data_IF_621691074430
#
_entry.id   IF_621691074430
#
_cell.length_a   1.000
_cell.length_b   1.000
_cell.length_c   1.000
_cell.angle_alpha   90.00
_cell.angle_beta   90.00
_cell.angle_gamma   90.00
#
_symmetry.space_group_name_H-M   'P 1'
#
loop_
_entity.id
_entity.type
_entity.pdbx_description
1 polymer ?
#
# COMPACT_ATOMS: atom_id res chain seq x y z
N UNK A 1 -1.71 28.02 3.21
CA UNK A 1 -0.90 28.93 3.74
C UNK A 1 -0.58 29.80 2.37
N UNK A 2 -1.14 31.13 2.59
CA UNK A 2 -0.61 31.65 1.13
C UNK A 2 0.18 32.34 1.53
N UNK A 3 1.45 32.27 0.64
CA UNK A 3 2.68 32.77 0.98
C UNK A 3 3.26 34.10 0.46
N UNK A 4 2.55 34.67 0.29
CA UNK A 4 1.94 36.32 0.29
C UNK A 4 3.44 36.82 -0.67
N UNK A 5 3.93 36.13 -1.43
CA UNK A 5 4.40 36.32 -2.96
C UNK A 5 3.71 36.50 -4.24
N UNK A 6 4.04 36.99 -4.90
CA UNK A 6 3.76 36.65 -6.59
C UNK A 6 4.48 35.55 -7.00
N UNK A 7 3.40 34.74 -8.01
CA UNK A 7 4.00 33.94 -8.78
C UNK A 7 5.03 33.97 -9.68
N UNK A 8 5.75 35.35 -9.90
CA UNK A 8 6.84 35.41 -10.86
C UNK A 8 8.00 34.83 -10.18
N UNK A 9 8.24 34.68 -9.38
CA UNK A 9 9.84 34.13 -9.00
C UNK A 9 9.79 32.58 -9.49
N UNK A 10 8.43 31.99 -9.41
CA UNK A 10 7.99 30.54 -10.02
C UNK A 10 8.37 30.25 -11.44
N UNK A 11 8.31 31.31 -12.44
CA UNK A 11 8.17 31.46 -13.52
C UNK A 11 9.51 32.20 -14.13
N UNK A 12 10.41 32.27 -12.81
CA UNK A 12 11.86 32.61 -13.52
C UNK A 12 12.52 31.46 -13.45
N UNK A 13 12.26 30.13 -12.91
CA UNK A 13 12.87 29.11 -12.77
C UNK A 13 12.47 27.44 -13.75
N UNK A 14 10.78 27.98 -14.02
CA UNK A 14 10.10 27.09 -14.82
C UNK A 14 9.22 27.90 -15.74
N UNK A 15 10.03 27.70 -17.19
CA UNK A 15 9.36 28.16 -18.17
C UNK A 15 8.02 27.94 -18.49
N UNK A 16 7.62 26.45 -17.62
CA UNK A 16 5.67 26.47 -17.93
C UNK A 16 5.61 25.43 -16.71
N UNK A 17 3.78 25.67 -17.33
CA UNK A 17 3.19 24.77 -15.67
C UNK A 17 3.39 23.10 -15.59
N UNK A 18 3.70 22.90 -16.88
CA UNK A 18 3.95 21.07 -16.89
C UNK A 18 5.22 21.05 -16.28
N UNK A 19 6.61 21.85 -16.85
CA UNK A 19 7.58 21.19 -16.33
C UNK A 19 7.51 21.74 -14.56
N UNK A 20 6.83 22.85 -13.92
CA UNK A 20 6.55 22.88 -12.43
C UNK A 20 5.93 21.14 -12.16
N UNK A 21 4.99 21.18 -12.73
CA UNK A 21 4.10 20.10 -12.56
C UNK A 21 4.59 18.64 -12.18
N UNK A 22 5.80 18.36 -13.35
CA UNK A 22 6.69 17.50 -13.13
C UNK A 22 7.42 17.47 -12.01
N UNK A 23 8.05 18.71 -11.85
CA UNK A 23 9.42 18.50 -10.52
C UNK A 23 8.39 18.55 -9.09
N UNK A 24 7.53 18.96 -8.81
CA UNK A 24 6.77 18.88 -7.97
C UNK A 24 6.01 17.43 -7.93
N UNK A 25 5.95 16.64 -8.76
CA UNK A 25 5.65 15.34 -8.63
C UNK A 25 6.88 14.34 -8.25
N UNK A 26 7.61 14.53 -8.83
CA UNK A 26 9.08 14.07 -8.72
C UNK A 26 9.82 14.01 -7.20
N UNK A 27 9.95 15.19 -6.80
CA UNK A 27 9.47 15.83 -5.55
C UNK A 27 8.81 14.96 -4.59
N UNK A 28 7.98 14.91 -4.72
CA UNK A 28 6.63 13.79 -3.98
C UNK A 28 7.14 12.54 -4.18
N UNK A 29 7.53 11.94 -5.09
CA UNK A 29 7.93 10.51 -5.40
C UNK A 29 9.50 10.83 -4.16
N UNK A 30 10.33 11.32 -4.61
CA UNK A 30 11.44 11.31 -3.48
C UNK A 30 11.30 11.42 -2.31
N UNK A 31 9.90 11.73 -1.90
CA UNK A 31 9.56 12.07 -0.23
C UNK A 31 8.99 10.55 0.19
N UNK A 32 8.02 9.95 -0.46
CA UNK A 32 7.31 9.04 -0.63
C UNK A 32 8.64 7.71 -0.26
N UNK A 33 10.31 7.87 -1.40
CA UNK A 33 10.73 6.66 -1.56
C UNK A 33 11.76 6.78 -0.28
N UNK A 34 12.01 8.11 0.42
CA UNK A 34 12.15 8.18 2.05
C UNK A 34 11.46 7.55 3.20
N UNK A 35 10.28 7.79 2.67
CA UNK A 35 9.58 6.87 3.78
C UNK A 35 9.27 5.08 3.44
N UNK A 36 9.60 4.68 2.12
CA UNK A 36 9.49 3.23 2.10
C UNK A 36 10.96 2.52 2.56
N UNK A 37 12.05 3.51 2.30
CA UNK A 37 13.20 3.13 2.70
C UNK A 37 13.21 3.37 4.26
N UNK A 38 12.94 3.59 4.91
CA UNK A 38 12.48 4.14 6.63
C UNK A 38 12.08 2.53 6.79
N UNK A 39 10.66 2.18 6.27
CA UNK A 39 10.18 1.32 6.49
C UNK A 39 11.20 -0.16 6.38
N UNK A 40 11.48 -0.42 4.90
CA UNK A 40 12.62 -1.10 4.96
C UNK A 40 13.33 -1.88 5.67
N UNK A 41 13.83 -0.58 6.54
CA UNK A 41 14.91 -0.64 7.34
C UNK A 41 14.46 -1.29 8.83
N UNK A 42 13.23 -1.89 9.08
CA UNK A 42 12.46 -2.38 10.05
C UNK A 42 12.39 -3.62 10.19
N UNK A 43 12.10 -4.44 10.62
CA UNK A 43 11.96 -5.77 11.02
C UNK A 43 10.58 -6.45 11.53
N UNK A 44 9.79 -6.79 11.05
CA UNK A 44 10.18 -7.01 9.47
C UNK A 44 9.71 -5.96 8.70
N UNK A 45 10.39 -5.63 7.52
CA UNK A 45 10.35 -4.69 6.15
C UNK A 45 9.08 -4.27 5.81
N UNK A 46 8.06 -5.72 5.66
CA UNK A 46 7.10 -5.42 4.45
C UNK A 46 6.06 -4.84 5.58
N UNK A 47 6.18 -5.00 7.28
CA UNK A 47 5.39 -4.57 8.13
C UNK A 47 5.63 -3.12 7.80
N UNK A 48 6.93 -2.52 8.36
CA UNK A 48 7.24 -1.23 8.22
C UNK A 48 7.06 -0.29 7.10
N UNK A 49 7.41 -1.09 6.07
CA UNK A 49 6.73 -0.17 4.83
C UNK A 49 5.05 -0.35 4.93
N UNK A 50 4.24 -0.84 5.39
CA UNK A 50 3.01 -0.59 5.84
C UNK A 50 2.60 0.43 6.75
N UNK A 51 3.66 0.68 7.90
CA UNK A 51 3.78 1.42 8.61
C UNK A 51 3.64 3.04 8.50
N UNK A 52 5.22 3.07 6.96
CA UNK A 52 5.27 4.44 6.65
C UNK A 52 4.37 4.55 5.64
N UNK A 53 4.13 3.54 4.81
CA UNK A 53 2.63 4.90 3.81
C UNK A 53 1.61 4.90 4.49
N UNK A 54 1.26 4.27 5.77
CA UNK A 54 0.38 4.92 7.07
C UNK A 54 0.48 6.22 7.26
N UNK A 55 1.88 6.89 7.49
CA UNK A 55 2.74 7.87 8.11
C UNK A 55 2.52 8.31 7.22
N UNK A 56 2.95 8.45 5.82
CA UNK A 56 3.26 9.31 4.94
C UNK A 56 2.09 10.09 4.15
N UNK A 57 1.11 8.86 4.11
CA UNK A 57 -0.53 9.30 4.12
C UNK A 57 -0.77 10.76 5.10
N UNK A 58 -0.79 10.43 6.52
CA UNK A 58 -1.14 11.55 7.48
C UNK A 58 -0.32 12.37 7.12
N UNK A 59 1.16 12.72 7.27
CA UNK A 59 2.53 13.79 7.53
C UNK A 59 2.03 14.57 6.42
N UNK A 60 2.00 13.93 4.69
CA UNK A 60 2.33 14.34 3.93
C UNK A 60 0.46 14.43 2.62
N UNK A 61 -0.56 14.69 3.39
CA UNK A 61 -1.89 14.29 2.56
C UNK A 61 -1.40 14.73 1.05
N UNK A 62 -1.41 15.91 1.22
CA UNK A 62 -0.86 16.47 -0.53
C UNK A 62 -0.74 15.72 -0.96
N UNK A 63 0.73 15.72 -0.77
CA UNK A 63 1.60 14.68 -2.06
C UNK A 63 1.23 13.41 -2.33
N UNK A 64 0.36 12.62 -1.14
CA UNK A 64 -0.24 11.34 -1.47
C UNK A 64 -1.50 11.78 -2.35
N UNK A 65 -2.11 12.90 -2.38
CA UNK A 65 -2.94 13.00 -3.31
C UNK A 65 -2.80 12.74 -5.02
N UNK A 66 -1.54 14.26 -4.25
CA UNK A 66 -0.86 14.21 -6.17
C UNK A 66 -0.51 12.79 -6.46
N UNK A 67 0.54 12.19 -6.17
CA UNK A 67 0.37 10.39 -6.26
C UNK A 67 -0.28 9.69 -6.50
N UNK A 68 -1.63 9.57 -6.14
CA UNK A 68 -2.10 8.56 -6.06
C UNK A 68 -3.46 8.54 -6.52
N UNK A 69 -4.01 10.13 -6.15
CA UNK A 69 -5.45 10.22 -6.04
C UNK A 69 -5.87 10.96 -7.64
N UNK A 70 -4.33 11.31 -8.09
CA UNK A 70 -4.67 11.84 -9.61
C UNK A 70 -4.29 10.81 -10.56
N UNK A 71 -4.78 10.88 -11.69
CA UNK A 71 -4.44 9.95 -13.58
C UNK A 71 -2.97 10.22 -13.46
N UNK A 72 -2.28 9.06 -13.26
CA UNK A 72 -0.90 9.17 -13.69
C UNK A 72 -0.92 9.76 -15.22
N UNK A 73 0.63 10.89 -15.99
CA UNK A 73 0.43 11.07 -17.14
C UNK A 73 1.21 9.96 -17.63
N UNK A 74 1.79 10.07 -19.04
CA UNK A 74 2.58 9.53 -19.80
C UNK A 74 4.10 9.64 -18.89
N UNK A 75 4.49 8.34 -18.77
CA UNK A 75 5.79 8.42 -18.26
C UNK A 75 5.70 8.61 -16.60
N UNK A 76 5.10 8.30 -15.77
CA UNK A 76 4.70 8.68 -14.45
C UNK A 76 4.45 7.63 -13.95
N UNK A 77 5.30 7.41 -12.45
CA UNK A 77 5.36 6.02 -11.91
C UNK A 77 3.60 5.52 -11.07
N UNK A 78 2.34 4.93 -11.40
CA UNK A 78 1.52 4.30 -10.76
C UNK A 78 1.82 3.72 -9.53
N UNK A 79 0.47 3.67 -8.77
CA UNK A 79 0.62 3.41 -7.30
C UNK A 79 1.19 1.68 -7.39
N UNK A 80 -0.04 0.96 -8.96
CA UNK A 80 0.80 -0.38 -8.65
C UNK A 80 2.35 -0.20 -9.47
N UNK A 81 2.87 0.58 -10.27
CA UNK A 81 4.33 0.42 -10.53
C UNK A 81 5.18 0.24 -9.05
N UNK A 82 4.96 1.53 -8.48
CA UNK A 82 5.48 2.02 -6.87
C UNK A 82 5.45 0.49 -5.55
N UNK A 83 3.96 0.27 -5.94
CA UNK A 83 3.75 -1.86 -5.24
C UNK A 83 4.81 -2.86 -5.66
N UNK A 84 4.65 -2.83 -6.93
CA UNK A 84 5.38 -3.54 -7.50
C UNK A 84 7.27 -3.55 -7.69
N UNK A 85 7.56 -2.41 -6.95
CA UNK A 85 9.41 -2.03 -6.96
C UNK A 85 9.32 -2.36 -5.25
N UNK A 86 8.42 -2.22 -3.85
CA UNK A 86 8.44 -2.45 -3.42
C UNK A 86 8.15 -4.12 -2.83
N UNK A 87 7.02 -4.71 -3.53
CA UNK A 87 6.92 -6.30 -3.39
C UNK A 87 8.42 -7.04 -3.50
N UNK A 88 9.48 -6.73 -4.65
CA UNK A 88 10.25 -6.72 -5.37
C UNK A 88 11.54 -7.40 -4.20
N UNK A 89 11.45 -6.25 -3.28
CA UNK A 89 12.66 -5.92 -2.04
C UNK A 89 12.48 -6.60 -0.92
N UNK A 90 10.87 -6.76 -0.15
CA UNK A 90 10.38 -7.54 0.96
C UNK A 90 9.92 -9.12 0.58
N UNK A 91 9.80 -9.30 -0.91
CA UNK A 91 9.44 -10.98 -1.27
C UNK A 91 10.30 -11.98 -0.26
N UNK A 92 11.74 -11.70 -0.34
CA UNK A 92 12.44 -12.90 0.13
C UNK A 92 11.78 -13.31 1.69
N UNK A 93 11.84 -12.05 2.14
CA UNK A 93 11.43 -11.46 3.72
C UNK A 93 9.65 -12.53 4.43
N UNK A 94 9.34 -12.09 3.15
CA UNK A 94 7.55 -12.94 3.31
C UNK A 94 8.29 -14.56 3.24
N UNK A 95 8.20 -14.58 2.42
CA UNK A 95 8.73 -16.24 2.12
C UNK A 95 9.31 -17.07 3.40
N UNK A 96 10.74 -16.06 4.27
CA UNK A 96 11.19 -16.71 5.34
C UNK A 96 10.35 -16.92 6.28
N UNK A 97 9.56 -15.28 6.71
CA UNK A 97 8.67 -15.42 7.97
C UNK A 97 7.39 -16.32 7.87
N UNK A 98 6.59 -16.07 6.68
CA UNK A 98 5.69 -17.01 6.51
C UNK A 98 5.62 -18.42 6.20
N UNK A 99 6.81 -18.87 5.97
CA UNK A 99 6.59 -19.82 5.06
C UNK A 99 6.30 -20.59 3.74
N UNK A 100 6.14 -19.51 2.76
CA UNK A 100 5.06 -19.23 2.18
C UNK A 100 6.12 -19.26 0.73
N UNK A 101 5.58 -19.78 -0.74
CA UNK A 101 6.31 -19.53 -2.13
C UNK A 101 6.04 -18.16 -2.35
N UNK A 102 7.13 -17.81 -3.55
CA UNK A 102 7.24 -16.58 -4.45
C UNK A 102 5.42 -16.09 -4.49
N UNK A 103 4.84 -17.57 -5.18
CA UNK A 103 3.50 -16.73 -5.70
C UNK A 103 2.66 -16.56 -4.35
N UNK A 104 2.55 -16.92 -3.76
CA UNK A 104 1.76 -16.54 -2.33
C UNK A 104 2.30 -15.57 -1.91
N UNK A 105 3.87 -15.42 -1.67
CA UNK A 105 4.03 -13.81 -0.83
C UNK A 105 4.02 -12.79 -1.83
N UNK A 106 4.06 -12.95 -3.24
CA UNK A 106 3.77 -12.12 -4.25
C UNK A 106 2.25 -11.45 -3.49
N UNK A 107 1.46 -12.39 -4.10
CA UNK A 107 -0.23 -12.24 -3.57
C UNK A 107 -0.27 -11.41 -2.44
N UNK A 108 0.43 -12.25 -1.33
CA UNK A 108 -0.06 -11.64 0.41
C UNK A 108 0.33 -10.26 0.08
N UNK A 109 1.81 -9.90 -0.57
CA UNK A 109 1.91 -8.52 -0.59
C UNK A 109 1.05 -7.32 -0.99
N UNK A 110 0.79 -8.31 -2.49
CA UNK A 110 0.10 -6.92 -3.20
C UNK A 110 -1.61 -6.90 -2.17
N UNK A 111 -2.25 -7.92 -2.10
CA UNK A 111 -3.68 -8.03 -1.20
C UNK A 111 -3.59 -6.86 0.02
N UNK A 112 -2.40 -6.80 0.86
CA UNK A 112 -2.33 -6.26 1.73
C UNK A 112 -1.88 -4.97 1.37
N UNK A 113 -1.10 -4.60 0.36
CA UNK A 113 -1.01 -3.18 -0.14
C UNK A 113 -2.00 -2.57 -0.46
N UNK A 114 -3.12 -3.47 -1.05
CA UNK A 114 -4.35 -2.55 -1.42
C UNK A 114 -5.04 -2.03 -0.30
N UNK A 115 -5.35 -3.36 0.46
CA UNK A 115 -5.80 -2.94 2.18
C UNK A 115 -5.62 -1.46 2.77
N UNK A 116 -3.77 -1.50 3.13
CA UNK A 116 -2.92 -0.18 3.15
C UNK A 116 -3.49 1.22 2.61
N UNK A 117 -3.83 1.07 1.23
CA UNK A 117 -3.78 2.31 0.17
C UNK A 117 -5.26 2.66 0.20
N UNK A 118 -5.98 1.45 0.73
CA UNK A 118 -8.23 2.14 0.92
C UNK A 118 -7.66 2.41 2.06
N UNK A 119 -7.10 2.16 3.20
CA UNK A 119 -6.90 3.26 4.59
C UNK A 119 -6.58 4.31 4.35
N UNK A 120 -5.31 4.57 3.94
CA UNK A 120 -4.62 5.72 3.58
C UNK A 120 -5.55 6.57 2.67
N UNK A 121 -6.74 6.12 1.67
CA UNK A 121 -7.13 7.05 0.75
C UNK A 121 -8.57 7.34 1.42
N UNK A 122 -8.80 7.00 2.65
CA UNK A 122 -9.69 7.29 3.43
C UNK A 122 -9.57 8.01 4.38
N UNK A 123 -8.19 8.55 4.80
CA UNK A 123 -7.69 9.19 5.77
C UNK A 123 -7.71 10.28 5.11
N UNK A 124 -6.76 10.62 3.86
CA UNK A 124 -6.29 11.74 3.37
C UNK A 124 -7.32 12.51 2.93
N UNK A 125 -8.62 11.87 2.39
CA UNK A 125 -10.39 11.96 2.09
C UNK A 125 -10.92 12.90 3.36
N UNK A 126 -10.51 12.33 4.33
CA UNK A 126 -11.38 12.81 5.82
C UNK A 126 -11.92 11.97 6.06
N UNK A 127 -12.60 10.82 5.28
CA UNK A 127 -13.82 9.97 5.12
C UNK A 127 -13.48 8.42 6.27
N UNK A 128 -12.22 8.57 6.88
CA UNK A 128 -12.41 7.70 8.10
C UNK A 128 -12.10 8.55 9.20
N UNK A 129 -12.20 7.85 10.68
CA UNK A 129 -12.03 8.42 11.61
C UNK A 129 -11.32 7.43 12.74
N UNK A 130 -10.53 6.34 11.99
CA UNK A 130 -10.04 5.03 12.74
C UNK A 130 -8.65 5.58 13.77
N UNK A 131 -9.07 5.63 14.76
CA UNK A 131 -7.80 5.41 15.80
C UNK A 131 -6.87 4.19 15.05
N UNK A 132 -5.93 4.52 15.55
CA UNK A 132 -3.92 3.72 15.28
C UNK A 132 -4.37 2.74 15.75
N UNK A 133 -5.27 2.09 17.20
CA UNK A 133 -5.51 0.63 17.49
C UNK A 133 -6.53 0.15 16.39
N UNK A 134 -7.30 0.26 15.99
CA UNK A 134 -8.20 0.52 15.00
C UNK A 134 -7.99 0.03 13.53
N UNK A 135 -6.93 0.93 13.34
CA UNK A 135 -6.32 0.28 11.74
C UNK A 135 -5.25 -0.56 12.42
N UNK A 136 -4.48 -0.69 12.87
CA UNK A 136 -3.42 -1.95 13.82
C UNK A 136 -4.48 -3.34 13.88
N UNK A 137 -5.42 -3.17 14.55
CA UNK A 137 -6.39 -4.28 14.42
C UNK A 137 -6.86 -4.90 13.07
N UNK A 138 -7.46 -3.97 12.20
CA UNK A 138 -7.93 -4.30 10.80
C UNK A 138 -6.31 -4.60 10.04
N UNK A 139 -5.45 -4.46 9.74
CA UNK A 139 -4.70 -4.94 9.05
C UNK A 139 -4.13 -6.12 9.91
N UNK A 140 -4.46 -6.10 10.84
CA UNK A 140 -4.00 -8.14 11.68
C UNK A 140 -4.70 -8.91 11.37
N UNK A 141 -6.04 -8.68 11.61
CA UNK A 141 -7.08 -9.16 10.78
C UNK A 141 -6.72 -9.89 9.25
N UNK A 142 -6.69 -8.70 8.71
CA UNK A 142 -6.31 -9.27 7.13
C UNK A 142 -5.35 -10.13 6.70
N UNK A 143 -4.48 -9.73 7.70
CA UNK A 143 -3.11 -10.41 7.66
C UNK A 143 -2.97 -11.83 7.78
N UNK A 144 -3.79 -11.96 8.65
CA UNK A 144 -4.22 -13.50 9.39
C UNK A 144 -5.29 -14.20 8.76
N UNK A 145 -6.15 -13.41 8.28
CA UNK A 145 -7.23 -14.13 7.48
C UNK A 145 -6.34 -14.57 6.28
N UNK A 146 -5.43 -13.41 5.76
CA UNK A 146 -4.63 -14.10 3.99
C UNK A 146 -3.50 -14.94 4.34
N UNK A 147 -3.49 -15.02 5.35
CA UNK A 147 -1.83 -15.99 5.55
C UNK A 147 -2.69 -17.47 6.15
N UNK A 148 -3.88 -17.46 6.32
CA UNK A 148 -4.75 -18.79 6.67
C UNK A 148 -5.25 -19.01 5.19
N UNK A 149 -5.54 -18.32 4.22
CA UNK A 149 -6.48 -18.35 2.80
C UNK A 149 -4.97 -19.17 2.10
N UNK A 150 -3.93 -18.30 2.08
CA UNK A 150 -2.78 -18.55 1.44
C UNK A 150 -1.83 -20.49 1.65
N UNK A 151 -2.83 -20.82 3.05
CA UNK A 151 -2.02 -21.57 3.38
C UNK A 151 -2.85 -23.32 3.24
N UNK A 152 -4.01 -22.90 3.44
CA UNK A 152 -5.28 -23.68 4.01
C UNK A 152 -5.91 -23.71 2.20
N UNK A 153 -6.45 -22.92 1.32
CA UNK A 153 -7.33 -23.13 0.30
C UNK A 153 -6.55 -23.69 -0.72
N UNK A 154 -6.26 -24.36 -1.46
CA UNK A 154 -5.78 -25.44 -2.42
C UNK A 154 -6.02 -24.12 -3.63
N UNK A 155 -5.08 -23.63 -4.72
CA UNK A 155 -5.04 -22.63 -5.59
C UNK A 155 -5.57 -21.34 -5.56
N UNK A 156 -5.60 -21.25 -3.86
CA UNK A 156 -5.76 -19.73 -3.66
C UNK A 156 -4.24 -18.86 -4.01
N UNK A 157 -3.49 -18.93 -3.64
CA UNK A 157 -2.46 -18.07 -4.26
C UNK A 157 -2.43 -18.22 -6.47
N UNK A 158 -3.11 -18.90 -6.40
CA UNK A 158 -2.59 -18.93 -8.54
C UNK A 158 -4.06 -18.23 -9.09
N UNK A 159 -5.41 -18.16 -7.85
CA UNK A 159 -6.49 -17.72 -8.24
C UNK A 159 -7.04 -18.58 -8.66
N UNK A 160 -6.93 -20.17 -8.64
CA UNK A 160 -7.48 -21.08 -9.12
C UNK A 160 -8.83 -21.90 -8.10
N UNK A 161 -8.88 -21.46 -7.21
CA UNK A 161 -9.61 -22.04 -6.11
C UNK A 161 -10.73 -22.32 -6.42
N UNK A 162 -11.91 -23.19 -6.13
CA UNK A 162 -13.13 -23.51 -6.70
C UNK A 162 -13.36 -23.00 -4.48
N UNK A 163 -14.55 -21.55 -5.21
CA UNK A 163 -15.22 -20.44 -4.17
C UNK A 163 -16.14 -21.47 -3.35
N UNK A 164 -16.83 -22.27 -3.88
CA UNK A 164 -18.49 -22.53 -3.73
C UNK A 164 -17.50 -23.70 -2.60
N UNK A 165 -16.79 -24.61 -3.03
CA UNK A 165 -15.81 -25.36 -2.25
C UNK A 165 -15.29 -24.72 -1.12
N UNK A 166 -14.47 -23.97 -0.94
CA UNK A 166 -13.68 -22.96 0.18
C UNK A 166 -14.93 -22.57 1.11
N UNK A 167 -15.89 -21.95 0.66
CA UNK A 167 -17.00 -21.63 1.41
C UNK A 167 -17.90 -22.84 2.18
N UNK A 168 -18.49 -23.68 1.60
CA UNK A 168 -18.39 -25.67 2.13
C UNK A 168 -17.67 -25.66 3.04
N UNK A 169 -16.56 -25.49 3.32
CA UNK A 169 -15.46 -25.94 3.79
C UNK A 169 -15.68 -25.15 5.27
N UNK A 170 -15.45 -24.04 5.30
CA UNK A 170 -15.18 -23.02 6.33
C UNK A 170 -17.13 -23.05 6.82
N UNK A 171 -17.72 -22.97 6.12
CA UNK A 171 -19.43 -23.03 6.81
C UNK A 171 -19.55 -24.45 7.84
N UNK A 172 -19.32 -25.87 7.03
CA UNK A 172 -19.10 -27.15 7.45
C UNK A 172 -18.24 -27.45 8.93
N UNK A 173 -16.98 -26.73 9.17
CA UNK A 173 -16.47 -26.60 10.22
C UNK A 173 -16.98 -26.33 10.94
N UNK A 174 -18.08 -25.08 11.29
CA UNK A 174 -18.90 -24.22 12.07
C UNK A 174 -19.76 -25.22 12.78
N UNK A 175 -20.43 -25.67 11.71
CA UNK A 175 -21.60 -26.94 12.44
C UNK A 175 -21.23 -28.30 12.96
N UNK A 176 -19.93 -28.67 13.01
CA UNK A 176 -19.42 -29.76 13.79
C UNK A 176 -18.94 -28.97 15.01
N UNK A 177 -18.70 -28.08 15.18
CA UNK A 177 -18.18 -27.72 16.75
C UNK A 177 -19.46 -27.06 17.87
N UNK A 178 -20.65 -27.34 17.80
CA UNK A 178 -21.71 -27.08 18.49
C UNK A 178 -21.99 -28.56 19.77
#
# INVERSE_FOLDING_TARGET
>A
LVLGTSTRPIFTYFRTMDELKKEVRQFAENIFQNYVEKGLAMDPPFLGVGVQYLAFAHQEPELYKLLYMTRPEEGQCSALEAMSRVQAQVRNRLMEIYHIDALAADRYFRDMWLVVHSLCSLIVTGNCAFSQQEVQQLLTGFSLSLCKALKEVPGFAEGTFDRDEAFRRMIGDAETRV
#
